data_IF_211528715293
#
_entry.id   IF_211528715293
#
_cell.length_a   1.000
_cell.length_b   1.000
_cell.length_c   1.000
_cell.angle_alpha   90.00
_cell.angle_beta   90.00
_cell.angle_gamma   90.00
#
_symmetry.space_group_name_H-M   'P 1'
#
loop_
_entity.id
_entity.type
_entity.pdbx_description
1 polymer ?
#
# COMPACT_ATOMS: atom_id res chain seq x y z
N UNK A 1 -15.68 -9.84 0.92
CA UNK A 1 -15.73 -9.67 2.51
C UNK A 1 -14.52 -9.06 2.77
N UNK A 2 -13.44 -8.53 2.22
CA UNK A 2 -12.46 -8.01 2.73
C UNK A 2 -12.41 -6.65 3.19
N UNK A 3 -13.38 -5.76 2.54
CA UNK A 3 -13.56 -4.07 2.87
C UNK A 3 -14.30 -4.01 4.18
N UNK A 4 -14.79 -4.65 4.68
CA UNK A 4 -15.74 -4.35 6.12
C UNK A 4 -14.47 -4.86 7.37
N UNK A 5 -13.63 -5.74 6.94
CA UNK A 5 -12.64 -6.26 7.90
C UNK A 5 -11.57 -4.79 8.24
N UNK A 6 -10.93 -4.51 7.02
CA UNK A 6 -10.25 -3.11 7.38
C UNK A 6 -10.95 -1.71 7.88
N UNK A 7 -11.86 -1.63 7.57
CA UNK A 7 -12.04 -0.45 7.89
C UNK A 7 -12.74 -0.68 10.08
N UNK A 8 -13.06 -1.83 10.29
CA UNK A 8 -13.88 -1.95 11.53
C UNK A 8 -12.11 -2.73 12.57
N UNK A 9 -11.18 -2.82 11.59
CA UNK A 9 -9.25 -2.72 12.63
C UNK A 9 -8.90 -1.43 12.65
N UNK A 10 -9.37 -0.14 11.66
CA UNK A 10 -8.73 0.88 11.51
C UNK A 10 -9.70 1.63 13.33
N UNK A 11 -11.34 1.06 13.35
CA UNK A 11 -11.51 1.62 14.74
C UNK A 11 -10.87 1.36 16.10
N UNK A 12 -9.83 0.18 15.93
CA UNK A 12 -9.13 -0.57 17.41
C UNK A 12 -7.63 -0.08 16.98
N UNK A 13 -7.28 0.04 15.90
CA UNK A 13 -5.69 0.57 15.51
C UNK A 13 -5.99 1.49 14.58
N UNK A 14 -5.44 2.68 15.44
CA UNK A 14 -5.55 4.11 14.30
C UNK A 14 -4.13 3.97 13.62
N UNK A 15 -4.27 4.02 12.56
CA UNK A 15 -2.94 4.62 11.62
C UNK A 15 -1.90 5.40 12.48
N UNK A 16 -0.48 4.72 12.78
CA UNK A 16 0.09 5.76 12.76
C UNK A 16 0.45 6.57 11.77
N UNK A 17 1.04 7.87 12.42
CA UNK A 17 1.91 8.43 11.21
C UNK A 17 2.92 7.91 10.05
N UNK A 18 2.33 7.73 9.16
CA UNK A 18 3.37 7.51 7.76
C UNK A 18 4.41 7.56 7.78
N UNK A 19 5.02 9.10 8.00
CA UNK A 19 6.39 9.32 8.29
C UNK A 19 7.31 8.65 9.16
N UNK A 20 6.56 8.16 10.81
CA UNK A 20 7.06 7.66 11.25
C UNK A 20 7.03 6.14 10.99
N UNK A 21 6.25 5.72 10.37
CA UNK A 21 6.32 4.30 10.02
C UNK A 21 7.66 4.40 9.01
N UNK A 22 7.57 4.61 7.87
CA UNK A 22 8.70 5.01 7.04
C UNK A 22 10.18 4.92 8.02
N UNK A 23 10.42 6.05 8.68
CA UNK A 23 11.36 6.39 9.96
C UNK A 23 11.70 4.74 10.24
N UNK A 24 10.96 4.27 11.20
CA UNK A 24 11.00 3.18 11.88
C UNK A 24 11.39 2.01 11.23
N UNK A 25 10.93 1.68 10.15
CA UNK A 25 11.12 0.52 9.42
C UNK A 25 12.37 0.80 8.26
N UNK A 26 12.80 1.79 8.07
CA UNK A 26 13.73 2.21 6.85
C UNK A 26 12.74 2.05 5.61
N UNK A 27 11.94 2.54 5.72
CA UNK A 27 11.16 2.25 4.68
C UNK A 27 11.20 3.28 3.54
N UNK A 28 11.76 3.09 1.87
CA UNK A 28 11.89 3.92 0.81
C UNK A 28 11.06 5.03 0.64
N UNK A 29 11.44 6.26 0.74
CA UNK A 29 10.45 7.16 0.64
C UNK A 29 9.82 7.26 -0.69
N UNK A 30 10.34 6.61 -1.75
CA UNK A 30 9.30 6.14 -2.42
C UNK A 30 9.70 4.71 -3.28
N UNK A 31 8.74 4.09 -3.83
CA UNK A 31 8.97 2.72 -4.60
C UNK A 31 8.97 2.72 -5.93
N UNK A 32 9.93 2.56 -6.64
CA UNK A 32 10.10 2.03 -8.25
C UNK A 32 9.33 0.32 -8.70
N UNK A 33 7.73 0.89 -9.08
CA UNK A 33 7.60 -0.77 -9.73
C UNK A 33 6.90 -0.60 -11.24
N UNK A 34 7.03 -1.85 -11.80
CA UNK A 34 6.42 -2.04 -13.16
C UNK A 34 4.90 -2.53 -12.96
N UNK A 35 3.86 -2.40 -13.83
CA UNK A 35 2.21 -2.12 -13.94
C UNK A 35 2.11 -3.07 -14.78
N UNK A 36 2.10 -3.86 -14.92
CA UNK A 36 1.41 -4.67 -16.58
C UNK A 36 -0.79 -4.84 -16.28
N UNK A 37 -1.15 -4.87 -17.14
CA UNK A 37 -2.33 -5.08 -17.26
C UNK A 37 -2.40 -6.46 -18.14
N UNK A 38 -3.47 -7.40 -17.86
CA UNK A 38 -3.26 -8.77 -18.23
C UNK A 38 -4.87 -9.02 -19.14
N UNK A 39 -4.78 -9.82 -20.35
CA UNK A 39 -6.47 -9.66 -20.57
C UNK A 39 -7.45 -9.93 -20.09
N UNK A 40 -7.12 -10.68 -18.73
CA UNK A 40 -8.50 -10.85 -18.05
C UNK A 40 -9.05 -9.95 -17.11
N UNK A 41 -8.04 -8.57 -17.20
CA UNK A 41 -8.40 -7.05 -16.17
C UNK A 41 -7.35 -7.12 -14.86
N UNK A 42 -6.95 -7.65 -15.08
CA UNK A 42 -5.84 -7.72 -13.04
C UNK A 42 -4.94 -6.99 -14.06
N UNK A 43 -4.36 -5.88 -13.15
CA UNK A 43 -3.26 -5.34 -13.11
C UNK A 43 -2.18 -6.09 -11.95
N UNK A 44 -1.30 -6.83 -12.85
CA UNK A 44 0.20 -7.24 -11.95
C UNK A 44 1.33 -6.03 -11.88
N UNK A 45 1.89 -6.14 -10.48
CA UNK A 45 2.47 -5.22 -10.08
C UNK A 45 4.01 -5.68 -9.45
N UNK A 46 5.34 -5.44 -10.09
CA UNK A 46 6.23 -5.70 -9.69
C UNK A 46 7.44 -4.59 -8.97
N UNK A 47 7.68 -5.37 -8.05
CA UNK A 47 8.80 -4.31 -7.52
C UNK A 47 10.36 -4.45 -7.90
N UNK A 48 10.87 -3.84 -8.53
CA UNK A 48 12.69 -4.25 -9.39
C UNK A 48 13.59 -4.20 -8.03
N UNK A 49 13.17 -3.13 -7.16
CA UNK A 49 13.62 -2.99 -5.91
C UNK A 49 13.99 -3.52 -4.84
N UNK A 50 12.69 -4.28 -4.99
CA UNK A 50 12.50 -5.73 -3.64
C UNK A 50 11.95 -6.93 -4.68
N UNK A 51 12.99 -7.61 -4.68
CA UNK A 51 13.00 -9.25 -5.27
C UNK A 51 12.65 -9.82 -4.92
N UNK A 52 11.13 -10.63 -5.71
CA UNK A 52 10.32 -11.34 -5.03
C UNK A 52 8.88 -10.92 -5.23
N UNK A 53 8.90 -9.28 -4.17
CA UNK A 53 7.55 -8.54 -4.34
C UNK A 53 6.81 -8.70 -5.91
N UNK A 54 5.77 -9.35 -5.92
CA UNK A 54 4.96 -9.34 -6.65
C UNK A 54 3.42 -9.49 -6.14
N UNK A 55 2.28 -8.64 -6.85
CA UNK A 55 1.12 -8.36 -6.35
C UNK A 55 0.41 -8.16 -7.46
N UNK A 56 -1.16 -8.38 -7.42
CA UNK A 56 -1.80 -8.97 -8.06
C UNK A 56 -3.21 -7.69 -7.63
N UNK A 57 -4.23 -7.01 -8.61
CA UNK A 57 -5.08 -6.51 -8.09
C UNK A 57 -6.40 -6.25 -9.32
N UNK A 58 -7.92 -6.10 -8.87
CA UNK A 58 -8.76 -6.12 -10.38
C UNK A 58 -8.68 -4.82 -10.01
N UNK A 59 -8.71 -3.46 -9.54
CA UNK A 59 -9.25 -2.54 -9.26
C UNK A 59 -7.67 -1.42 -8.63
N UNK A 60 -8.01 -0.23 -9.03
CA UNK A 60 -6.92 1.16 -8.82
C UNK A 60 -7.03 1.21 -6.99
N UNK A 61 -7.98 0.95 -6.68
CA UNK A 61 -8.32 0.96 -5.06
C UNK A 61 -7.38 -0.24 -4.45
N UNK A 62 -8.07 -1.62 -4.91
CA UNK A 62 -7.13 -2.83 -4.29
C UNK A 62 -5.91 -2.50 -4.79
N UNK A 63 -5.49 -2.25 -5.93
CA UNK A 63 -4.15 -1.45 -6.27
C UNK A 63 -2.92 -1.14 -5.20
N UNK A 64 -3.29 -0.29 -4.69
CA UNK A 64 -2.69 0.32 -3.80
C UNK A 64 -2.54 -0.21 -2.14
N UNK A 65 -3.96 -0.60 -1.81
CA UNK A 65 -3.80 -1.68 -0.87
C UNK A 65 -2.91 -3.06 -0.67
N UNK A 66 -3.17 -3.53 -1.71
CA UNK A 66 -2.14 -4.65 -1.76
C UNK A 66 -0.86 -4.31 -2.14
N UNK A 67 -0.52 -3.42 -3.10
CA UNK A 67 0.75 -2.64 -3.37
C UNK A 67 1.77 -2.60 -1.40
N UNK A 68 0.66 -1.59 -0.87
CA UNK A 68 0.89 -1.33 0.84
C UNK A 68 1.36 -2.29 1.44
N UNK A 69 0.39 -3.96 1.51
CA UNK A 69 0.17 -4.54 1.95
C UNK A 69 1.74 -5.45 1.60
N UNK A 70 2.15 -5.81 0.47
CA UNK A 70 2.97 -6.19 -0.08
C UNK A 70 4.49 -5.73 0.61
N UNK A 71 4.37 -4.20 -0.06
CA UNK A 71 5.88 -3.88 1.25
C UNK A 71 5.67 -3.68 2.17
N UNK A 72 4.83 -3.78 2.87
CA UNK A 72 4.87 -3.32 4.52
C UNK A 72 5.43 -4.86 4.97
N UNK A 73 4.76 -6.03 4.17
CA UNK A 73 4.99 -7.47 4.84
C UNK A 73 6.59 -7.67 4.39
N UNK A 74 7.01 -7.26 3.31
CA UNK A 74 8.82 -7.45 2.86
C UNK A 74 9.71 -6.98 3.80
N UNK A 75 9.85 -5.58 4.82
CA UNK A 75 9.71 -4.90 5.38
C UNK A 75 9.45 -5.33 7.01
N UNK A 76 8.71 -6.60 7.24
CA UNK A 76 8.35 -7.26 8.17
C UNK A 76 7.62 -5.96 9.50
N UNK A 77 6.66 -5.28 8.66
CA UNK A 77 5.95 -4.44 9.71
C UNK A 77 5.05 -4.77 9.70
N UNK A 78 4.32 -4.98 11.49
CA UNK A 78 2.88 -5.62 11.78
C UNK A 78 1.91 -4.57 11.35
N UNK A 79 0.76 -5.04 10.75
CA UNK A 79 -0.20 -4.36 10.35
C UNK A 79 -1.03 -3.74 11.50
N UNK A 80 -0.62 -3.95 13.06
CA UNK A 80 -1.10 -3.06 13.90
C UNK A 80 -0.30 -1.84 13.80
N UNK A 81 0.63 -0.93 13.26
CA UNK A 81 1.63 0.04 13.13
C UNK A 81 1.19 0.94 12.06
N UNK A 82 1.09 -0.30 10.67
CA UNK A 82 -0.02 0.44 9.48
C UNK A 82 -0.56 -0.49 8.75
N UNK A 83 -0.87 0.16 7.41
CA UNK A 83 -1.97 -0.53 6.70
C UNK A 83 -1.74 -0.09 5.18
N UNK A 84 -1.72 1.31 5.29
CA UNK A 84 -1.00 2.49 4.23
C UNK A 84 0.01 3.66 4.26
N UNK A 85 0.97 3.83 3.83
CA UNK A 85 2.68 4.29 3.71
C UNK A 85 2.37 4.90 2.53
N UNK A 86 1.73 4.55 1.23
CA UNK A 86 2.05 4.97 0.49
C UNK A 86 0.40 5.34 -0.42
N UNK A 87 0.31 6.72 -0.28
CA UNK A 87 -1.14 6.64 -0.54
C UNK A 87 -1.25 7.07 -2.12
N UNK A 88 -0.19 7.51 -2.89
CA UNK A 88 -0.33 8.23 -4.87
C UNK A 88 1.07 6.76 -5.27
N UNK A 89 0.60 6.47 -6.40
CA UNK A 89 1.28 5.82 -7.04
C UNK A 89 1.50 6.83 -8.66
N UNK A 90 2.38 6.71 -9.13
CA UNK A 90 2.78 7.73 -10.34
C UNK A 90 3.04 6.72 -11.36
N UNK A 91 2.04 6.13 -12.84
CA UNK A 91 2.15 5.29 -13.54
C UNK A 91 2.30 5.81 -15.24
N UNK A 92 3.67 6.45 -15.07
CA UNK A 92 4.46 7.17 -16.25
C UNK A 92 3.03 8.72 -16.34
N UNK A 93 2.24 8.84 -17.25
CA UNK A 93 1.86 10.31 -17.50
C UNK A 93 0.55 10.06 -16.18
N UNK A 94 0.31 9.34 -15.58
CA UNK A 94 -0.92 8.90 -14.77
C UNK A 94 -0.23 8.92 -13.44
N UNK A 95 -1.69 9.62 -12.53
CA UNK A 95 -1.45 9.18 -10.57
C UNK A 95 -2.89 8.83 -10.21
N UNK A 96 -2.38 7.99 -9.56
CA UNK A 96 -3.69 7.68 -8.76
C UNK A 96 -3.04 7.68 -7.37
N UNK A 97 -4.51 8.40 -6.36
CA UNK A 97 -4.59 8.47 -5.06
C UNK A 97 -5.68 7.76 -4.93
N UNK A 98 -5.07 7.48 -3.64
CA UNK A 98 -6.33 6.42 -2.17
C UNK A 98 -7.07 7.87 -2.10
N UNK A 99 -8.25 7.54 -2.21
CA UNK A 99 -9.28 8.16 -1.71
C UNK A 99 -9.69 7.92 -0.27
N UNK A 100 -9.22 7.30 0.70
CA UNK A 100 -9.88 6.87 1.74
C UNK A 100 -9.06 7.55 2.81
N UNK A 101 -9.81 8.18 3.87
CA UNK A 101 -9.53 8.63 4.81
C UNK A 101 -8.43 8.16 5.88
N UNK A 102 -7.09 8.53 5.81
CA UNK A 102 -6.13 8.33 6.17
C UNK A 102 -6.32 9.24 8.04
N UNK A 103 -7.33 8.37 8.56
CA UNK A 103 -7.27 8.66 10.12
C UNK A 103 -5.78 8.62 10.81
N UNK A 104 -5.39 9.28 10.59
CA UNK A 104 -3.86 9.59 11.21
C UNK A 104 -3.82 10.40 12.93
N UNK A 105 -3.62 9.36 13.78
CA UNK A 105 -3.95 10.55 15.43
C UNK A 105 -2.71 11.46 15.25
N UNK A 106 -3.21 13.05 15.24
CA UNK A 106 -2.21 13.84 15.71
C UNK A 106 -1.19 13.61 16.61
N UNK A 107 -0.26 14.38 16.26
CA UNK A 107 1.01 14.28 17.20
C UNK A 107 0.69 14.15 18.40
#
# INVERSE_FOLDING_TARGET
MKKVQNKIFRLFFPTKDPLKIKKKYQLPESVNFSLRLTPDGWFVLTMPDHPGLITEAQSHQSLIEMMNDAILTYYDVPKREADIVYDRINIGDFSVQYHGELKTQPA
#
